data_IF_812978812174
#
_entry.id   IF_812978812174
#
_cell.length_a   1.000
_cell.length_b   1.000
_cell.length_c   1.000
_cell.angle_alpha   90.00
_cell.angle_beta   90.00
_cell.angle_gamma   90.00
#
_symmetry.space_group_name_H-M   'P 1'
#
loop_
_entity.id
_entity.type
_entity.pdbx_description
1 polymer ?
#
# COMPACT_ATOMS: atom_id res chain seq x y z
N UNK A 1 6.55 11.88 -11.69
CA UNK A 1 6.27 10.71 -11.17
C UNK A 1 5.42 9.48 -11.18
N UNK A 2 5.27 8.57 -11.28
CA UNK A 2 3.80 7.98 -12.29
C UNK A 2 2.95 7.37 -10.57
N UNK A 3 1.49 7.69 -10.85
CA UNK A 3 0.37 7.43 -9.97
C UNK A 3 -0.45 6.46 -10.59
N UNK A 4 -0.79 5.27 -9.80
CA UNK A 4 -1.99 4.51 -10.45
C UNK A 4 -2.91 3.75 -8.99
N UNK A 5 -3.81 4.12 -9.58
CA UNK A 5 -4.83 3.23 -9.16
C UNK A 5 -4.62 1.80 -8.21
N UNK A 6 -5.39 1.40 -7.23
CA UNK A 6 -5.01 0.12 -6.49
C UNK A 6 -4.99 -1.04 -7.35
N UNK A 7 -5.59 -1.02 -7.98
CA UNK A 7 -6.39 -2.36 -9.24
C UNK A 7 -5.29 -2.13 -10.49
N UNK A 8 -4.82 -0.65 -10.62
CA UNK A 8 -3.91 -1.18 -11.75
C UNK A 8 -2.25 -1.09 -11.61
N UNK A 9 -1.93 -0.69 -10.13
CA UNK A 9 -0.67 -1.36 -9.89
C UNK A 9 -0.77 -2.87 -9.71
N UNK A 10 -2.19 -3.54 -9.06
CA UNK A 10 -1.99 -4.43 -9.22
C UNK A 10 -1.81 -5.58 -10.59
N UNK A 11 -2.74 -5.07 -11.61
CA UNK A 11 -2.49 -5.84 -12.38
C UNK A 11 -1.06 -5.64 -13.23
N UNK A 12 -0.61 -4.48 -13.14
CA UNK A 12 0.89 -4.46 -13.35
C UNK A 12 1.92 -5.12 -13.17
N UNK A 13 1.44 -5.44 -11.61
CA UNK A 13 2.61 -6.25 -10.94
C UNK A 13 2.54 -7.84 -11.09
N UNK A 14 1.11 -8.16 -11.23
CA UNK A 14 0.99 -9.69 -12.04
C UNK A 14 1.39 -10.09 -13.59
N UNK A 15 1.30 -9.17 -14.08
CA UNK A 15 1.86 -8.97 -15.77
C UNK A 15 3.49 -8.78 -15.69
N UNK A 16 4.14 -8.54 -14.83
CA UNK A 16 5.57 -8.47 -14.12
C UNK A 16 5.94 -10.08 -13.95
N UNK A 17 4.97 -11.15 -13.58
CA UNK A 17 5.48 -12.27 -12.86
C UNK A 17 5.40 -12.38 -11.40
N UNK A 18 4.80 -11.38 -11.15
CA UNK A 18 4.54 -11.37 -9.44
C UNK A 18 3.74 -12.93 -9.27
N UNK A 19 3.54 -13.96 -8.38
CA UNK A 19 2.58 -14.33 -8.05
C UNK A 19 1.44 -14.28 -7.05
N UNK A 20 2.24 -13.94 -6.35
CA UNK A 20 1.68 -13.36 -4.66
C UNK A 20 1.56 -11.51 -4.52
N UNK A 21 0.48 -10.99 -4.85
CA UNK A 21 0.27 -9.53 -4.99
C UNK A 21 -0.66 -9.08 -4.15
N UNK A 22 -0.40 -8.12 -3.23
CA UNK A 22 -1.64 -7.46 -2.28
C UNK A 22 -1.17 -5.83 -2.13
N UNK A 23 -2.35 -5.22 -2.65
CA UNK A 23 -2.75 -3.65 -2.21
C UNK A 23 -2.44 -3.80 -0.37
N UNK A 24 -1.74 -2.95 0.36
CA UNK A 24 -1.68 -2.43 1.60
C UNK A 24 -2.32 -0.94 1.67
N UNK A 25 -3.77 -0.74 1.92
CA UNK A 25 -4.28 0.35 1.69
C UNK A 25 -3.71 1.26 3.29
N UNK A 26 -3.51 2.24 3.34
CA UNK A 26 -3.46 3.37 4.45
C UNK A 26 -4.20 3.21 5.67
N UNK A 27 -5.12 2.96 5.44
CA UNK A 27 -5.73 2.58 6.94
C UNK A 27 -5.52 1.30 7.56
N UNK A 28 -4.92 0.45 6.87
CA UNK A 28 -4.38 -1.01 7.39
C UNK A 28 -3.02 -0.71 7.70
N UNK A 29 -2.09 0.61 7.63
CA UNK A 29 -1.02 0.96 7.91
C UNK A 29 -0.83 1.98 9.57
N UNK A 30 -2.15 2.61 8.95
CA UNK A 30 -2.44 3.81 10.35
C UNK A 30 -2.80 2.93 11.70
N UNK A 31 -3.70 1.50 11.56
CA UNK A 31 -4.18 1.32 12.58
C UNK A 31 -2.68 0.24 12.89
N UNK A 32 -2.23 -0.40 12.17
CA UNK A 32 -0.88 -1.14 12.53
C UNK A 32 0.09 -0.17 13.34
N UNK A 33 0.32 0.90 12.80
CA UNK A 33 2.12 1.53 13.29
C UNK A 33 1.52 2.82 13.75
N UNK A 34 0.37 3.50 13.90
CA UNK A 34 -0.01 4.73 14.12
C UNK A 34 -1.19 4.58 15.39
N UNK A 35 -1.56 3.54 15.44
CA UNK A 35 -2.77 3.22 16.05
C UNK A 35 -2.53 4.04 17.71
N UNK A 36 -3.12 4.85 18.64
CA UNK A 36 -2.84 5.22 20.11
C UNK A 36 -1.40 6.49 19.86
N UNK A 37 -1.12 7.00 18.95
CA UNK A 37 -0.36 8.38 18.33
C UNK A 37 -1.15 9.19 19.31
N UNK A 38 -0.43 9.83 20.20
CA UNK A 38 -1.21 11.39 20.86
C UNK A 38 -0.70 12.54 20.17
N UNK A 39 0.70 12.20 19.69
CA UNK A 39 1.57 13.32 18.79
C UNK A 39 0.58 14.11 17.47
N UNK A 40 -0.25 13.30 17.01
CA UNK A 40 -1.10 13.76 15.55
C UNK A 40 -0.02 13.02 14.54
N UNK A 41 0.70 12.46 14.72
CA UNK A 41 1.29 12.03 13.17
C UNK A 41 0.27 10.65 12.86
N UNK A 42 0.58 10.95 11.38
CA UNK A 42 -0.85 9.42 10.59
C UNK A 42 0.24 10.32 9.41
N UNK A 43 -0.14 8.48 9.11
CA UNK A 43 0.25 8.47 7.23
C UNK A 43 -0.35 9.37 6.19
N UNK A 44 0.30 10.10 5.54
CA UNK A 44 -0.84 10.68 4.65
C UNK A 44 -1.40 9.40 3.35
N UNK A 45 -2.43 10.16 2.87
CA UNK A 45 -3.14 9.13 1.60
C UNK A 45 -2.06 8.42 0.81
N UNK A 46 -0.81 8.90 0.27
CA UNK A 46 -0.35 8.78 -0.82
C UNK A 46 0.60 7.54 -0.34
N UNK A 47 1.33 6.95 1.10
CA UNK A 47 1.32 6.41 1.89
C UNK A 47 1.01 4.94 1.55
N UNK A 48 0.06 4.36 0.73
CA UNK A 48 -0.22 2.85 0.47
C UNK A 48 0.86 2.30 -0.24
N UNK A 49 0.98 1.06 -0.02
CA UNK A 49 2.00 0.06 -0.50
C UNK A 49 1.55 -1.29 -1.21
N UNK A 50 2.24 -1.64 -2.02
CA UNK A 50 2.40 -2.69 -3.03
C UNK A 50 3.21 -3.85 -2.51
N UNK A 51 2.64 -5.03 -1.95
CA UNK A 51 3.54 -6.20 -1.63
C UNK A 51 3.70 -7.09 -2.68
N UNK A 52 4.86 -7.10 -3.34
CA UNK A 52 4.87 -8.63 -4.26
C UNK A 52 5.69 -9.86 -3.84
N UNK A 53 5.32 -10.93 -4.60
CA UNK A 53 6.53 -12.15 -4.33
C UNK A 53 6.35 -13.01 -5.17
N UNK A 54 7.54 -13.65 -5.58
CA UNK A 54 7.45 -14.42 -6.97
C UNK A 54 7.57 -16.23 -6.73
#
# INVERSE_FOLDING_TARGET
LSLFRPAEILALARASGFREVRHVPVEELDRRYFAGRTDGVRPSRGEELLVAAG
#
